data_IF_772579105791
#
_entry.id   IF_772579105791
#
_cell.length_a   1.000
_cell.length_b   1.000
_cell.length_c   1.000
_cell.angle_alpha   90.00
_cell.angle_beta   90.00
_cell.angle_gamma   90.00
#
_symmetry.space_group_name_H-M   'P 1'
#
loop_
_entity.id
_entity.type
_entity.pdbx_description
1 polymer ?
#
# COMPACT_ATOMS: atom_id res chain seq x y z
N UNK A 1 -11.66 -20.96 -10.11
CA UNK A 1 -11.00 -20.97 -10.58
C UNK A 1 -10.50 -19.44 -10.52
N UNK A 2 -9.32 -18.88 -9.89
CA UNK A 2 -8.94 -17.26 -9.78
C UNK A 2 -9.19 -16.24 -11.05
N UNK A 3 -9.94 -15.65 -10.69
CA UNK A 3 -10.19 -14.43 -11.37
C UNK A 3 -9.16 -13.44 -11.94
N UNK A 4 -8.45 -13.36 -12.95
CA UNK A 4 -7.54 -12.85 -13.24
C UNK A 4 -7.42 -11.45 -13.80
N UNK A 5 -9.17 -11.33 -14.79
CA UNK A 5 -9.80 -10.84 -15.55
C UNK A 5 -9.13 -8.95 -14.89
N UNK A 6 -8.60 -8.09 -15.89
CA UNK A 6 -8.80 -6.82 -15.00
C UNK A 6 -7.02 -6.85 -14.76
N UNK A 7 -6.32 -6.89 -14.97
CA UNK A 7 -4.78 -7.27 -14.87
C UNK A 7 -3.84 -6.64 -16.13
N UNK A 8 -3.25 -5.28 -15.18
CA UNK A 8 -2.68 -4.89 -16.73
C UNK A 8 -1.45 -6.04 -16.76
N UNK A 9 -0.78 -6.11 -18.09
CA UNK A 9 -0.29 -7.08 -18.11
C UNK A 9 1.21 -7.16 -18.11
N UNK A 10 1.86 -5.93 -17.68
CA UNK A 10 2.91 -5.30 -17.07
C UNK A 10 3.27 -6.45 -15.60
N UNK A 11 2.19 -7.26 -14.78
CA UNK A 11 2.10 -7.79 -13.70
C UNK A 11 1.81 -9.39 -13.99
N UNK A 12 1.31 -9.76 -15.11
CA UNK A 12 0.50 -11.08 -15.78
C UNK A 12 2.29 -11.67 -15.42
N UNK A 13 3.39 -11.61 -15.52
CA UNK A 13 4.14 -12.96 -15.24
C UNK A 13 4.73 -13.23 -13.98
N UNK A 14 4.38 -12.01 -13.30
CA UNK A 14 4.55 -12.15 -11.59
C UNK A 14 3.61 -12.79 -10.69
N UNK A 15 2.39 -12.47 -11.31
CA UNK A 15 1.49 -12.80 -10.90
C UNK A 15 1.45 -14.51 -11.34
N UNK A 16 1.32 -15.10 -12.16
CA UNK A 16 0.79 -16.63 -12.54
C UNK A 16 2.38 -17.05 -12.37
N UNK A 17 3.56 -16.58 -12.16
CA UNK A 17 4.59 -17.56 -11.40
C UNK A 17 4.07 -17.46 -9.91
N UNK A 18 3.71 -16.23 -8.60
CA UNK A 18 3.66 -16.30 -8.13
C UNK A 18 2.63 -17.40 -7.24
N UNK A 19 1.09 -17.07 -8.06
CA UNK A 19 0.13 -17.65 -7.64
C UNK A 19 -0.31 -19.75 -7.21
N UNK A 20 0.74 -19.57 -8.31
CA UNK A 20 1.21 -21.45 -8.66
C UNK A 20 2.00 -21.63 -7.05
N UNK A 21 2.49 -21.10 -6.51
CA UNK A 21 3.58 -21.33 -5.44
C UNK A 21 2.97 -21.48 -4.23
N UNK A 22 3.36 -22.45 -3.11
CA UNK A 22 3.00 -22.87 -2.02
C UNK A 22 3.44 -21.71 -1.49
N UNK A 23 2.54 -21.10 -0.59
CA UNK A 23 1.68 -21.34 0.33
C UNK A 23 0.22 -20.95 -0.40
N UNK A 24 0.70 -20.10 -1.40
CA UNK A 24 -0.45 -19.40 -1.92
C UNK A 24 -1.39 -20.34 -2.97
N UNK A 25 -0.86 -21.60 -3.27
CA UNK A 25 -1.83 -22.45 -4.57
C UNK A 25 -2.81 -22.94 -3.44
N UNK A 26 -2.40 -23.35 -1.85
CA UNK A 26 -2.84 -24.42 -0.97
C UNK A 26 -4.05 -23.39 -0.76
N UNK A 27 -4.11 -21.88 -0.12
CA UNK A 27 -5.07 -21.00 0.07
C UNK A 27 -5.80 -21.05 -0.91
N UNK A 28 -5.78 -21.01 -2.48
CA UNK A 28 -6.89 -20.81 -3.84
C UNK A 28 -7.71 -22.36 -4.14
N UNK A 29 -6.82 -23.39 -4.03
CA UNK A 29 -7.17 -24.77 -3.76
C UNK A 29 -8.31 -25.07 -2.93
N UNK A 30 -7.60 -25.01 -1.28
CA UNK A 30 -7.56 -25.55 -0.32
C UNK A 30 -9.07 -25.17 0.50
N UNK A 31 -8.49 -23.81 0.98
CA UNK A 31 -8.86 -22.90 1.83
C UNK A 31 -10.10 -21.86 1.60
N UNK A 32 -9.87 -21.32 0.37
CA UNK A 32 -10.76 -20.01 0.26
C UNK A 32 -12.17 -21.26 -0.41
N UNK A 33 -12.32 -21.72 -1.08
CA UNK A 33 -13.68 -22.37 -1.07
C UNK A 33 -14.00 -22.82 -0.30
N UNK A 34 -14.20 -22.98 0.98
CA UNK A 34 -13.72 -24.27 2.63
C UNK A 34 -14.73 -23.00 3.46
N UNK A 35 -14.12 -21.16 2.96
CA UNK A 35 -14.50 -20.16 4.21
C UNK A 35 -15.02 -19.13 3.33
N UNK A 36 -15.87 -18.09 3.97
CA UNK A 36 -16.37 -16.67 3.55
C UNK A 36 -15.13 -15.99 3.96
N UNK A 37 -14.71 -15.07 2.61
CA UNK A 37 -13.72 -14.66 3.15
C UNK A 37 -14.02 -13.11 2.00
N UNK A 38 -13.18 -11.92 2.21
CA UNK A 38 -13.18 -10.94 1.92
C UNK A 38 -11.64 -10.34 0.78
N UNK A 39 -11.49 -9.27 0.15
CA UNK A 39 -12.88 -9.09 -0.81
C UNK A 39 -13.58 -10.03 -1.61
N UNK A 40 -14.60 -9.25 -2.05
CA UNK A 40 -14.92 -10.75 -3.43
C UNK A 40 -14.74 -11.14 -4.27
N UNK A 41 -13.92 -11.69 -4.79
CA UNK A 41 -13.32 -12.59 -5.92
C UNK A 41 -12.54 -11.78 -7.20
N UNK A 42 -13.53 -10.98 -7.64
CA UNK A 42 -13.13 -10.40 -8.51
C UNK A 42 -12.16 -8.84 -8.46
N UNK A 43 -12.15 -8.65 -6.64
CA UNK A 43 -11.60 -7.64 -5.77
C UNK A 43 -10.23 -8.15 -5.98
N UNK A 44 -9.94 -9.31 -5.79
CA UNK A 44 -8.61 -9.90 -4.88
C UNK A 44 -7.50 -8.97 -5.49
N UNK A 45 -7.20 -9.29 -7.07
CA UNK A 45 -5.86 -8.47 -7.47
C UNK A 45 -6.16 -7.44 -8.04
N UNK A 46 -7.26 -6.20 -7.69
CA UNK A 46 -7.85 -5.06 -8.26
C UNK A 46 -6.93 -3.71 -8.07
N UNK A 47 -6.13 -4.15 -7.20
CA UNK A 47 -4.32 -3.16 -7.26
C UNK A 47 -3.71 -3.56 -8.32
N UNK A 48 -3.48 -4.25 -9.21
CA UNK A 48 -3.04 -4.71 -10.28
C UNK A 48 -3.55 -4.26 -11.67
N UNK A 49 -4.58 -3.49 -11.88
CA UNK A 49 -5.23 -2.75 -13.02
C UNK A 49 -4.62 -2.12 -13.29
N UNK A 50 -3.69 -1.04 -12.31
CA UNK A 50 -2.73 0.00 -12.30
C UNK A 50 -1.71 -0.22 -13.62
N UNK A 51 -1.40 -0.01 -14.85
CA UNK A 51 -0.26 0.14 -15.33
C UNK A 51 1.48 0.53 -14.54
N UNK A 52 2.61 -0.81 -14.02
CA UNK A 52 3.86 -0.45 -13.37
C UNK A 52 4.66 0.86 -13.65
N UNK A 53 4.34 1.43 -15.03
CA UNK A 53 5.46 2.37 -15.41
C UNK A 53 4.08 3.57 -14.57
N UNK A 54 3.23 3.57 -14.05
CA UNK A 54 2.11 4.78 -13.13
C UNK A 54 2.27 4.47 -12.18
N UNK A 55 2.98 4.01 -11.30
CA UNK A 55 3.45 3.80 -9.99
C UNK A 55 3.96 4.92 -9.63
N UNK A 56 3.83 5.78 -8.90
CA UNK A 56 4.32 7.15 -8.39
C UNK A 56 4.89 6.66 -6.96
N UNK A 57 3.63 6.14 -6.09
CA UNK A 57 3.83 5.68 -4.92
C UNK A 57 2.84 4.39 -4.30
N UNK A 58 3.51 4.00 -3.50
CA UNK A 58 2.99 2.64 -3.03
C UNK A 58 3.21 2.60 -1.34
N UNK A 59 1.77 2.43 -1.27
CA UNK A 59 1.49 2.52 0.11
C UNK A 59 0.73 0.94 0.70
N UNK A 60 1.58 0.44 1.63
CA UNK A 60 0.94 -0.83 1.87
C UNK A 60 0.55 -1.02 3.25
N UNK A 61 -0.79 -2.12 3.30
CA UNK A 61 -1.70 -2.04 4.29
C UNK A 61 -1.66 -3.24 4.61
N UNK A 62 -2.41 -3.79 5.87
CA UNK A 62 -2.19 -5.05 5.96
C UNK A 62 -3.03 -6.20 5.47
N UNK A 63 -4.12 -6.07 5.51
CA UNK A 63 -5.05 -6.92 5.21
C UNK A 63 -6.38 -6.23 4.69
N UNK A 64 -7.36 -6.82 3.65
CA UNK A 64 -8.50 -6.29 3.68
C UNK A 64 -9.69 -6.10 4.21
N UNK A 65 -10.28 -5.51 4.96
CA UNK A 65 -11.60 -4.94 6.13
C UNK A 65 -12.39 -6.29 6.01
N UNK A 66 -12.56 -6.93 7.08
CA UNK A 66 -12.96 -8.23 7.25
C UNK A 66 -14.46 -8.52 7.40
N UNK A 67 -15.16 -7.13 7.38
CA UNK A 67 -15.98 -7.36 6.91
C UNK A 67 -17.01 -7.05 6.20
N UNK A 68 -18.06 -8.50 6.43
CA UNK A 68 -18.59 -8.31 4.58
C UNK A 68 -19.14 -6.85 3.91
N UNK A 69 -18.58 -7.10 2.35
CA UNK A 69 -19.02 -5.93 2.14
C UNK A 69 -18.22 -4.76 1.76
N UNK A 70 -17.08 -4.71 2.69
CA UNK A 70 -16.19 -3.12 2.98
C UNK A 70 -15.04 -3.31 2.49
N UNK A 71 -14.66 -4.07 2.11
CA UNK A 71 -13.36 -4.64 1.30
C UNK A 71 -13.50 -4.43 0.28
N UNK A 72 -13.11 -3.38 -0.24
CA UNK A 72 -12.50 -2.77 -1.99
C UNK A 72 -11.64 -3.79 -3.03
N UNK A 73 -10.61 -4.16 -2.12
CA UNK A 73 -9.42 -5.10 -3.28
C UNK A 73 -8.39 -4.06 -2.69
N UNK A 74 -8.56 -2.91 -2.57
CA UNK A 74 -7.35 -1.69 -2.22
C UNK A 74 -7.47 -1.28 -0.72
N UNK A 75 -6.61 -1.20 -0.42
CA UNK A 75 -5.73 -0.96 0.83
C UNK A 75 -6.24 0.32 2.02
N UNK A 76 -6.53 -0.10 2.43
CA UNK A 76 -7.94 1.80 3.62
C UNK A 76 -8.67 1.96 2.79
N UNK A 77 -9.51 1.51 1.56
CA UNK A 77 -10.42 2.01 0.61
C UNK A 77 -11.72 1.17 1.41
N UNK A 78 -12.75 1.63 1.65
CA UNK A 78 -13.98 0.70 2.27
C UNK A 78 -14.76 1.03 1.20
N UNK A 79 -15.66 -0.02 0.86
CA UNK A 79 -16.96 0.16 -0.29
C UNK A 79 -17.74 0.73 0.68
N UNK A 80 -17.82 0.88 1.89
CA UNK A 80 -19.40 1.40 2.25
C UNK A 80 -18.77 2.96 2.75
N UNK A 81 -19.58 3.78 2.85
CA UNK A 81 -19.73 5.25 3.06
C UNK A 81 -18.58 5.46 4.52
N UNK A 82 -18.46 4.08 5.44
CA UNK A 82 -17.86 4.37 6.78
C UNK A 82 -16.49 4.91 6.05
N UNK A 83 -15.69 5.56 7.03
CA UNK A 83 -14.36 6.33 6.87
C UNK A 83 -13.76 5.30 8.66
N UNK A 84 -13.12 4.77 8.31
CA UNK A 84 -12.42 3.91 9.03
C UNK A 84 -11.41 4.53 9.94
N UNK A 85 -10.80 4.62 11.35
CA UNK A 85 -10.71 5.03 12.43
C UNK A 85 -8.80 5.57 11.54
N UNK A 86 -8.46 4.46 10.90
CA UNK A 86 -6.92 5.00 10.19
C UNK A 86 -7.51 5.43 8.96
N UNK A 87 -8.20 5.67 8.00
CA UNK A 87 -8.53 6.55 7.60
C UNK A 87 -8.38 8.09 7.41
N UNK A 88 -9.54 8.31 8.69
CA UNK A 88 -9.60 9.43 9.56
C UNK A 88 -8.14 10.23 9.88
N UNK A 89 -7.27 9.39 10.29
CA UNK A 89 -5.99 9.44 10.75
C UNK A 89 -5.12 9.92 9.98
N UNK A 90 -4.78 9.26 8.91
CA UNK A 90 -4.79 9.84 7.32
C UNK A 90 -5.19 11.31 6.80
N UNK A 91 -6.34 11.24 7.04
CA UNK A 91 -7.15 12.57 6.67
C UNK A 91 -6.72 13.32 7.36
N UNK A 92 -6.57 13.48 8.56
CA UNK A 92 -6.42 14.33 9.68
C UNK A 92 -4.49 14.84 9.50
N UNK A 93 -3.76 13.93 9.18
CA UNK A 93 -2.64 14.23 8.70
C UNK A 93 -2.17 14.83 7.49
N UNK A 94 -3.33 14.09 6.30
CA UNK A 94 -2.82 15.02 5.02
C UNK A 94 -2.96 16.58 5.49
N UNK A 95 -4.53 17.08 5.72
CA UNK A 95 -4.75 18.26 6.21
C UNK A 95 -3.73 18.89 6.82
N UNK A 96 -3.00 18.38 7.88
CA UNK A 96 -2.14 19.24 8.83
C UNK A 96 -0.90 19.41 8.50
N UNK A 97 -0.42 18.59 7.11
CA UNK A 97 1.18 19.26 6.85
C UNK A 97 1.03 19.57 5.00
N UNK A 98 -0.49 19.35 4.44
CA UNK A 98 -0.48 20.04 3.28
C UNK A 98 -1.74 21.12 3.12
N UNK A 99 -2.75 20.93 4.16
CA UNK A 99 -3.60 22.19 4.15
C UNK A 99 -4.69 21.49 2.98
N UNK A 100 -4.71 20.51 2.58
CA UNK A 100 -5.91 19.57 1.76
C UNK A 100 -6.71 18.83 2.33
N UNK A 101 -7.88 19.17 2.02
CA UNK A 101 -9.03 17.83 2.60
C UNK A 101 -8.28 16.18 1.65
N UNK A 102 -8.02 15.00 2.32
CA UNK A 102 -8.24 13.92 2.06
C UNK A 102 -9.00 13.05 1.35
N UNK A 103 -8.78 12.94 0.03
CA UNK A 103 -9.70 11.83 -0.60
C UNK A 103 -8.90 10.75 -1.48
N UNK A 104 -9.03 9.72 -0.50
CA UNK A 104 -8.54 8.20 -0.65
C UNK A 104 -8.89 7.91 -2.58
N UNK A 105 -10.22 8.58 -3.04
CA UNK A 105 -10.89 7.95 -3.99
C UNK A 105 -10.37 8.41 -5.29
N UNK A 106 -9.39 9.41 -5.19
CA UNK A 106 -8.52 10.10 -5.91
C UNK A 106 -7.28 9.29 -6.21
N UNK A 107 -6.83 8.56 -5.29
CA UNK A 107 -5.56 8.06 -5.25
C UNK A 107 -4.99 7.04 -6.08
N UNK A 108 -5.41 5.97 -6.74
CA UNK A 108 -5.43 5.32 -7.86
C UNK A 108 -5.18 6.17 -9.21
N UNK A 109 -6.04 6.70 -9.43
CA UNK A 109 -5.87 7.76 -10.69
C UNK A 109 -4.96 8.53 -11.03
N UNK A 110 -4.24 8.57 -9.90
CA UNK A 110 -3.12 9.55 -9.81
C UNK A 110 -1.59 9.12 -9.85
N UNK A 111 -1.99 7.41 -9.51
CA UNK A 111 -0.31 7.05 -9.64
C UNK A 111 -0.30 6.34 -8.17
N UNK A 112 -0.72 6.24 -7.30
CA UNK A 112 -1.03 5.65 -6.09
C UNK A 112 -1.38 4.00 -5.96
N UNK A 113 -0.63 3.46 -5.71
CA UNK A 113 -0.74 1.89 -5.77
C UNK A 113 -1.26 1.38 -4.00
N UNK A 114 -2.32 0.97 -3.87
CA UNK A 114 -2.97 0.78 -2.63
C UNK A 114 -2.66 -0.49 -2.61
N UNK A 115 -1.52 -1.07 -2.22
CA UNK A 115 -1.34 -2.91 -2.10
C UNK A 115 -1.78 -3.03 -0.36
N UNK A 116 -2.11 -4.27 -0.20
CA UNK A 116 -2.42 -5.00 1.20
C UNK A 116 -1.34 -6.30 1.31
N UNK A 117 -0.90 -6.15 2.59
CA UNK A 117 0.33 -7.46 2.30
C UNK A 117 -0.39 -8.91 2.48
N UNK A 118 -1.98 -8.53 2.56
CA UNK A 118 -2.53 -10.11 2.39
C UNK A 118 -4.10 -9.65 1.64
N UNK A 119 -3.93 -10.09 -0.11
CA UNK A 119 -5.02 -9.84 -0.80
C UNK A 119 -5.98 -10.53 -0.35
N UNK A 120 -6.54 -11.15 0.26
CA UNK A 120 -7.47 -12.04 1.64
C UNK A 120 -7.71 -12.12 2.48
N UNK A 121 -8.77 -12.25 3.47
CA UNK A 121 -9.00 -12.50 4.72
C UNK A 121 -9.90 -13.06 5.17
N UNK A 122 -10.27 -14.02 5.80
CA UNK A 122 -11.54 -14.76 6.49
C UNK A 122 -11.93 -13.54 6.92
N UNK A 123 -13.74 -13.90 6.67
CA UNK A 123 -14.35 -13.03 6.96
C UNK A 123 -14.51 -12.84 8.75
N UNK A 124 -14.42 -12.01 9.27
CA UNK A 124 -14.78 -11.49 10.59
C UNK A 124 -13.23 -11.90 11.80
N UNK A 125 -12.14 -12.84 10.91
CA UNK A 125 -10.68 -12.94 11.37
C UNK A 125 -9.65 -12.17 10.58
N UNK A 126 -9.24 -10.87 10.89
CA UNK A 126 -8.26 -9.94 10.53
C UNK A 126 -6.75 -10.98 10.84
N UNK A 127 -6.06 -10.64 9.56
CA UNK A 127 -4.43 -11.71 10.06
C UNK A 127 -4.54 -12.72 9.34
N UNK A 128 -6.34 -13.58 9.30
CA UNK A 128 -6.15 -14.61 9.11
C UNK A 128 -4.86 -15.73 7.58
N UNK A 129 -4.98 -14.85 6.76
CA UNK A 129 -4.00 -15.27 5.52
C UNK A 129 -2.90 -14.41 5.17
N UNK A 130 -2.16 -13.60 6.28
CA UNK A 130 -0.68 -13.07 6.02
C UNK A 130 0.17 -13.80 5.42
N UNK A 131 0.32 -14.75 6.40
CA UNK A 131 1.43 -15.93 6.13
C UNK A 131 0.99 -16.94 4.59
N UNK A 132 -0.30 -16.59 3.72
CA UNK A 132 -0.05 -17.12 2.69
C UNK A 132 0.28 -16.47 1.80
N UNK A 133 0.01 -15.27 1.84
CA UNK A 133 0.35 -14.23 1.22
C UNK A 133 2.20 -13.25 1.41
N UNK A 134 2.74 -13.83 1.93
CA UNK A 134 3.76 -12.49 2.61
C UNK A 134 5.09 -13.21 1.48
N UNK A 135 4.68 -14.79 0.99
CA UNK A 135 5.84 -14.51 -0.51
C UNK A 135 5.71 -14.25 -1.62
N UNK A 136 4.57 -14.37 -1.97
CA UNK A 136 3.69 -13.39 -2.70
C UNK A 136 3.91 -11.81 -3.23
N UNK A 137 3.54 -11.21 -2.23
CA UNK A 137 4.04 -9.53 -1.33
C UNK A 137 5.27 -9.36 -1.68
N UNK A 138 5.90 -9.69 -1.31
CA UNK A 138 7.66 -9.61 -1.54
C UNK A 138 7.83 -9.38 -2.82
N UNK A 139 7.55 -10.78 -3.44
CA UNK A 139 7.80 -10.74 -4.86
C UNK A 139 7.50 -9.77 -5.75
N UNK A 140 6.11 -9.19 -5.60
CA UNK A 140 5.65 -7.92 -5.73
C UNK A 140 6.46 -6.63 -5.78
N UNK A 141 6.62 -6.64 -4.40
CA UNK A 141 7.59 -5.45 -3.97
C UNK A 141 8.73 -5.32 -4.69
N UNK A 142 9.23 -6.42 -4.82
CA UNK A 142 11.02 -6.56 -5.53
C UNK A 142 10.91 -6.20 -7.29
N UNK A 143 9.33 -6.93 -7.82
CA UNK A 143 9.35 -7.01 -9.36
C UNK A 143 8.85 -4.84 -8.99
N UNK A 144 8.19 -4.62 -8.38
CA UNK A 144 7.93 -3.69 -8.63
C UNK A 144 9.00 -2.43 -8.60
N UNK A 145 9.72 -2.76 -7.18
CA UNK A 145 10.93 -1.45 -6.96
C UNK A 145 11.93 -1.72 -7.99
N UNK A 146 11.90 -2.96 -8.62
CA UNK A 146 13.56 -2.94 -9.59
C UNK A 146 12.93 -2.77 -10.90
N UNK A 147 11.66 -2.66 -11.40
CA UNK A 147 11.31 -2.31 -12.64
C UNK A 147 10.71 -0.25 -12.76
N UNK A 148 10.22 -0.14 -11.78
CA UNK A 148 9.90 0.93 -11.91
C UNK A 148 10.24 1.89 -9.84
N UNK A 149 11.24 2.27 -9.82
CA UNK A 149 11.76 3.05 -8.68
C UNK A 149 10.68 3.97 -8.39
N UNK A 150 10.21 4.08 -6.81
CA UNK A 150 8.90 5.01 -6.66
C UNK A 150 9.12 5.25 -5.29
N UNK A 151 8.21 6.22 -4.90
CA UNK A 151 7.97 6.27 -3.69
C UNK A 151 7.32 5.21 -2.66
N UNK A 152 7.54 5.21 -1.62
CA UNK A 152 6.84 3.73 -0.61
C UNK A 152 6.72 4.15 1.00
N UNK A 153 5.17 4.10 1.15
CA UNK A 153 4.85 4.64 2.64
C UNK A 153 4.95 3.02 3.28
N UNK A 154 6.08 2.75 4.19
CA UNK A 154 5.45 1.80 5.03
C UNK A 154 5.38 2.48 6.47
N UNK A 155 3.89 2.19 6.87
CA UNK A 155 3.20 2.78 8.18
C UNK A 155 3.01 1.09 8.77
N UNK A 156 3.46 1.40 9.71
CA UNK A 156 3.69 0.55 11.01
C UNK A 156 4.48 -0.94 10.89
N UNK A 157 4.87 -2.49 11.40
CA UNK A 157 5.82 -2.80 11.59
C UNK A 157 5.65 -3.83 10.51
N UNK A 158 4.10 -4.21 10.39
CA UNK A 158 3.57 -4.92 8.94
C UNK A 158 4.27 -4.62 7.61
N UNK A 159 4.01 -3.42 7.64
CA UNK A 159 4.98 -2.86 6.24
C UNK A 159 5.82 -2.49 6.11
N UNK A 160 6.50 -2.14 7.22
CA UNK A 160 8.45 -1.93 7.30
C UNK A 160 9.00 -3.27 7.45
N UNK A 161 8.59 -4.55 7.43
CA UNK A 161 9.28 -5.52 7.34
C UNK A 161 9.34 -5.80 6.02
N UNK A 162 8.44 -5.28 4.59
CA UNK A 162 9.10 -5.40 3.46
C UNK A 162 9.84 -4.31 2.98
N UNK A 163 10.58 -3.47 3.83
CA UNK A 163 12.07 -2.88 3.39
C UNK A 163 12.84 -3.52 2.55
N UNK A 164 13.39 -4.55 2.97
CA UNK A 164 14.08 -5.65 2.77
C UNK A 164 14.28 -6.37 1.64
N UNK A 165 12.66 -6.27 1.08
CA UNK A 165 12.29 -6.46 -0.49
C UNK A 165 12.32 -5.30 -1.25
N UNK A 166 12.52 -4.11 -0.92
CA UNK A 166 12.76 -2.88 -1.73
C UNK A 166 13.94 -2.80 -2.36
N UNK A 167 14.05 -3.01 -4.10
CA UNK A 167 15.25 -2.53 -4.67
C UNK A 167 15.72 -1.29 -4.60
N UNK A 168 17.58 -0.79 -4.26
CA UNK A 168 18.17 0.94 -3.96
C UNK A 168 17.38 1.54 -3.35
N UNK A 169 17.18 0.98 -1.96
CA UNK A 169 16.60 1.73 -0.89
C UNK A 169 17.14 3.30 -0.86
N UNK A 170 16.37 4.13 -0.34
CA UNK A 170 16.77 5.31 0.06
C UNK A 170 15.48 5.89 1.21
N UNK A 171 16.31 5.69 2.30
CA UNK A 171 15.37 6.03 3.77
C UNK A 171 15.82 7.21 3.59
N UNK A 172 14.69 7.80 3.91
CA UNK A 172 14.12 9.59 4.02
C UNK A 172 14.04 9.55 5.49
N UNK A 173 15.30 9.95 6.54
CA UNK A 173 15.25 10.35 7.63
C UNK A 173 15.08 12.10 7.81
N UNK A 174 14.48 12.09 9.10
CA UNK A 174 14.15 12.88 10.04
C UNK A 174 12.72 13.70 9.18
N UNK A 175 12.30 14.53 10.16
CA UNK A 175 10.58 15.35 9.80
C UNK A 175 11.29 17.15 9.54
N UNK A 176 12.13 17.19 9.72
CA UNK A 176 13.00 18.41 9.48
C UNK A 176 12.68 19.30 7.93
N UNK A 177 12.12 20.52 7.99
CA UNK A 177 12.07 21.22 6.72
C UNK A 177 13.18 21.54 5.53
N UNK A 178 14.43 21.51 6.53
CA UNK A 178 15.74 21.19 6.12
C UNK A 178 15.96 19.56 5.14
N UNK A 179 16.19 18.80 5.58
CA UNK A 179 16.65 17.65 4.90
C UNK A 179 15.93 17.50 3.98
N UNK A 180 14.21 17.84 4.00
CA UNK A 180 14.45 17.31 2.25
C UNK A 180 14.88 18.19 1.62
N UNK A 181 15.51 19.48 1.64
CA UNK A 181 16.41 20.15 0.59
C UNK A 181 17.27 19.46 -0.16
N UNK A 182 17.75 18.40 0.80
CA UNK A 182 19.17 17.57 0.86
C UNK A 182 19.37 16.42 0.17
N UNK A 183 17.89 15.71 0.33
CA UNK A 183 17.51 14.35 -0.38
C UNK A 183 17.99 14.62 -1.65
N UNK A 184 19.11 13.44 -2.13
CA UNK A 184 19.72 12.98 -3.16
C UNK A 184 18.25 12.87 -3.54
N UNK A 185 18.81 13.58 -5.28
CA UNK A 185 17.01 12.76 -6.66
C UNK A 185 18.11 12.03 -7.26
N UNK A 186 17.70 11.01 -7.56
CA UNK A 186 17.69 9.91 -8.44
C UNK A 186 16.53 9.03 -8.94
N UNK A 187 16.46 8.85 -10.23
CA UNK A 187 14.96 7.83 -10.97
C UNK A 187 16.05 6.50 -10.54
N UNK A 188 16.87 5.97 -9.94
CA UNK A 188 17.34 4.96 -9.88
C UNK A 188 17.00 4.75 -8.20
N UNK A 189 16.42 5.43 -7.30
CA UNK A 189 15.96 5.28 -6.14
C UNK A 189 14.55 5.55 -5.73
N UNK A 190 14.82 4.01 -4.87
CA UNK A 190 13.29 3.99 -3.90
C UNK A 190 13.30 4.60 -3.06
N UNK A 191 12.30 5.84 -2.59
CA UNK A 191 12.19 6.44 -1.61
C UNK A 191 11.51 5.78 -0.53
N UNK A 192 12.32 5.96 0.66
CA UNK A 192 11.40 5.40 2.01
C UNK A 192 10.93 6.33 3.05
N UNK A 193 9.61 6.22 3.22
CA UNK A 193 9.22 7.10 4.50
C UNK A 193 8.56 6.23 5.27
N UNK A 194 9.22 5.95 6.50
CA UNK A 194 8.58 5.25 7.78
C UNK A 194 7.80 5.69 8.93
N UNK A 195 6.52 5.73 9.21
CA UNK A 195 5.64 5.98 9.96
C UNK A 195 5.36 4.91 11.33
N UNK A 196 4.64 5.41 12.08
CA UNK A 196 3.69 3.82 12.77
C UNK A 196 2.57 3.80 11.87
N UNK A 197 1.95 2.88 12.72
CA UNK A 197 0.53 2.64 12.09
C UNK A 197 -0.01 3.49 11.93
N UNK A 198 -1.38 3.75 11.04
CA UNK A 198 -2.59 5.04 11.36
C UNK A 198 -3.38 5.42 12.51
N UNK A 199 -3.69 3.84 12.79
CA UNK A 199 -4.43 3.74 13.99
C UNK A 199 -4.11 4.09 15.54
N UNK A 200 -2.77 3.78 15.35
CA UNK A 200 -2.25 4.03 16.82
C UNK A 200 -2.44 5.50 17.28
N UNK A 201 -2.58 6.24 16.47
CA UNK A 201 -2.90 7.96 16.36
C UNK A 201 -4.47 7.68 17.95
N UNK A 202 -5.61 6.81 17.29
CA UNK A 202 -6.28 6.78 17.74
C UNK A 202 -6.32 6.31 19.58
N UNK A 203 -4.93 5.62 19.57
CA UNK A 203 -4.97 4.85 21.32
C UNK A 203 -4.20 5.98 21.81
N UNK A 204 -2.99 6.61 20.84
CA UNK A 204 -1.82 7.30 21.65
C UNK A 204 -2.41 9.11 21.61
N UNK A 205 -3.33 9.22 21.65
CA UNK A 205 -3.81 11.04 21.61
C UNK A 205 -2.37 11.47 20.96
N UNK A 206 -2.42 11.50 20.03
CA UNK A 206 -1.55 12.44 18.98
C UNK A 206 0.29 12.18 19.31
N UNK A 207 0.57 10.97 20.13
CA UNK A 207 2.09 10.85 20.57
C UNK A 207 2.46 9.34 20.34
N UNK A 208 2.05 8.45 19.00
CA UNK A 208 2.33 7.50 18.49
C UNK A 208 3.92 8.18 17.33
N UNK A 209 3.43 9.34 16.80
CA UNK A 209 4.49 9.68 15.86
C UNK A 209 4.23 9.86 14.72
N UNK A 210 2.77 9.19 13.92
CA UNK A 210 2.19 9.54 12.84
C UNK A 210 1.75 10.85 12.25
N UNK A 211 1.15 11.49 13.36
CA UNK A 211 0.91 12.82 13.21
C UNK A 211 2.33 13.49 13.22
N UNK A 212 2.11 14.30 12.29
CA UNK A 212 3.50 15.40 12.16
C UNK A 212 5.00 14.69 11.08
N UNK A 213 4.12 12.98 10.78
CA UNK A 213 5.07 12.32 9.38
C UNK A 213 5.37 13.14 8.55
N UNK A 214 4.44 14.14 7.56
CA UNK A 214 4.69 15.15 6.89
C UNK A 214 5.27 13.91 5.27
N UNK A 215 4.77 12.85 5.27
CA UNK A 215 4.77 11.99 4.35
C UNK A 215 4.36 12.79 3.45
N UNK A 216 2.89 12.91 2.82
CA UNK A 216 2.17 13.78 2.19
C UNK A 216 3.09 14.48 1.18
N UNK A 217 3.46 15.67 2.69
CA UNK A 217 5.02 16.78 2.22
C UNK A 217 5.51 16.52 1.23
N UNK A 218 6.28 15.47 2.15
CA UNK A 218 7.50 15.17 1.71
C UNK A 218 7.40 14.05 -0.04
N UNK A 219 6.58 13.64 -0.41
CA UNK A 219 6.55 12.79 -1.58
C UNK A 219 6.44 13.57 -2.45
N UNK A 220 5.58 15.20 -2.48
CA UNK A 220 4.98 15.96 -3.24
C UNK A 220 6.34 16.48 -3.56
N UNK A 221 7.25 17.07 -2.56
CA UNK A 221 8.68 17.40 -2.70
C UNK A 221 9.69 16.44 -3.48
N UNK A 222 9.54 14.99 -3.17
CA UNK A 222 9.88 14.00 -4.05
C UNK A 222 9.54 14.19 -5.54
N UNK A 223 8.12 13.78 -6.00
CA UNK A 223 7.69 13.99 -7.32
C UNK A 223 8.17 15.22 -7.87
N UNK A 224 8.28 17.01 -7.44
CA UNK A 224 8.81 17.71 -7.79
C UNK A 224 10.03 17.86 -8.40
N UNK A 225 11.13 17.34 -7.45
CA UNK A 225 12.49 17.48 -7.96
C UNK A 225 12.45 15.93 -8.92
N UNK A 226 11.62 15.25 -9.05
CA UNK A 226 11.89 14.18 -10.40
C UNK A 226 11.09 14.42 -11.43
N UNK A 227 10.67 15.74 -11.00
CA UNK A 227 9.97 16.23 -12.34
C UNK A 227 8.72 15.63 -12.70
N UNK A 228 7.62 14.83 -11.43
CA UNK A 228 6.75 14.20 -11.58
C UNK A 228 5.64 14.84 -11.52
N UNK A 229 4.47 15.09 -11.43
CA UNK A 229 3.13 15.79 -11.25
C UNK A 229 2.88 15.33 -9.74
N UNK A 230 2.72 16.36 -9.04
CA UNK A 230 2.57 16.07 -7.31
C UNK A 230 1.09 15.86 -7.17
N UNK A 231 0.48 15.04 -6.43
CA UNK A 231 -0.48 14.27 -5.78
C UNK A 231 -1.53 15.26 -5.43
N UNK A 232 -2.54 15.30 -5.81
CA UNK A 232 -4.08 16.08 -4.99
C UNK A 232 -3.90 15.14 -4.29
N UNK A 233 -3.73 15.15 -2.61
CA UNK A 233 -4.19 14.36 -1.39
C UNK A 233 -5.34 14.20 -1.05
#
# INVERSE_FOLDING_TARGET
MIKLEGIHKSFLPVIYSGINQEPLKSLFENILPAISFQPREEDIFKVFRMPIDKIKIVVIGQDPYSIPNEASGLCFLNETNKVSNSLKNIYREINSSTGMEGDIHCWEQQGIFLLNSALTVETGNPGSHISYWELFTSTIIRYISYKNPCIWFLWGKMAQKFEKDIYSPFIVKGYDNKLIQDIPISNQYNYILKAPYPITESYSKGASGFYGCNHFKYANVILEKLKETKIQW
#
